data_IF_524987505886
#
_entry.id   IF_524987505886
#
_cell.length_a   1.000
_cell.length_b   1.000
_cell.length_c   1.000
_cell.angle_alpha   90.00
_cell.angle_beta   90.00
_cell.angle_gamma   90.00
#
_symmetry.space_group_name_H-M   'P 1'
#
loop_
_entity.id
_entity.type
_entity.pdbx_description
1 polymer ?
#
# COMPACT_ATOMS: atom_id res chain seq x y z
N UNK A 1 -8.54 -35.17 8.59
CA UNK A 1 -7.26 -34.96 8.95
C UNK A 1 -7.76 -33.86 10.49
N UNK A 2 -7.40 -33.94 11.84
CA UNK A 2 -7.66 -33.50 12.51
C UNK A 2 -7.48 -32.23 12.99
N UNK A 3 -8.62 -30.88 12.63
CA UNK A 3 -8.14 -30.00 12.83
C UNK A 3 -7.55 -28.94 14.48
N UNK A 4 -6.71 -29.49 14.74
CA UNK A 4 -6.04 -28.87 16.08
C UNK A 4 -5.02 -27.84 15.69
N UNK A 5 -5.05 -26.52 16.19
CA UNK A 5 -4.58 -25.59 16.30
C UNK A 5 -2.60 -25.87 16.16
N UNK A 6 -2.17 -25.33 15.06
CA UNK A 6 -0.80 -25.72 15.17
C UNK A 6 0.01 -25.86 16.63
N UNK A 7 -0.22 -24.97 17.59
CA UNK A 7 0.55 -25.13 18.77
C UNK A 7 0.21 -26.27 19.74
N UNK A 8 -0.71 -27.18 18.89
CA UNK A 8 -1.55 -28.25 20.23
C UNK A 8 -0.81 -29.43 19.20
N UNK A 9 -0.26 -29.59 17.85
CA UNK A 9 0.15 -30.45 17.47
C UNK A 9 1.82 -31.16 17.88
N UNK A 10 1.45 -32.27 18.18
CA UNK A 10 2.58 -32.88 18.86
C UNK A 10 3.34 -33.95 17.66
N UNK A 11 4.43 -35.33 17.95
CA UNK A 11 4.91 -35.59 16.81
C UNK A 11 4.23 -36.86 16.99
N UNK A 12 3.44 -37.20 17.97
CA UNK A 12 2.44 -38.41 17.30
C UNK A 12 1.27 -38.23 16.53
N UNK A 13 0.48 -36.54 16.54
CA UNK A 13 -0.37 -35.89 15.22
C UNK A 13 0.25 -36.05 13.95
N UNK A 14 2.15 -36.31 13.66
CA UNK A 14 2.63 -36.25 12.64
C UNK A 14 3.09 -37.61 12.30
N UNK A 15 2.44 -38.80 12.97
CA UNK A 15 2.88 -40.37 12.25
C UNK A 15 3.46 -40.67 11.85
N UNK A 16 2.81 -40.01 10.16
CA UNK A 16 3.15 -40.33 8.83
C UNK A 16 4.06 -39.69 7.97
N UNK A 17 4.44 -40.86 7.02
CA UNK A 17 5.67 -40.04 6.24
C UNK A 17 4.72 -38.65 5.12
N UNK A 18 3.82 -39.36 5.01
CA UNK A 18 3.20 -38.15 4.15
C UNK A 18 2.67 -36.88 4.95
N UNK A 19 2.61 -36.98 6.63
CA UNK A 19 1.68 -35.67 7.11
C UNK A 19 3.10 -34.82 7.27
N UNK A 20 4.75 -35.27 7.13
CA UNK A 20 5.92 -34.40 6.91
C UNK A 20 6.23 -33.79 6.05
N UNK A 21 5.35 -34.29 4.86
CA UNK A 21 5.40 -33.72 3.38
C UNK A 21 4.75 -32.36 3.58
N UNK A 22 3.93 -32.15 3.81
CA UNK A 22 3.00 -31.15 3.92
C UNK A 22 3.41 -29.64 4.85
N UNK A 23 4.74 -30.14 5.53
CA UNK A 23 5.34 -29.24 6.36
C UNK A 23 6.33 -28.34 5.86
N UNK A 24 5.91 -26.80 5.96
CA UNK A 24 6.93 -25.97 5.26
C UNK A 24 7.94 -25.30 6.63
N UNK A 25 9.68 -25.50 5.67
CA UNK A 25 10.23 -25.31 6.34
C UNK A 25 10.27 -23.64 6.42
N UNK A 26 11.27 -23.49 7.48
CA UNK A 26 11.42 -21.65 8.24
C UNK A 26 11.75 -21.10 7.17
N UNK A 27 13.00 -21.48 6.22
CA UNK A 27 13.33 -21.09 4.82
C UNK A 27 12.21 -20.68 3.85
N UNK A 28 11.78 -21.64 3.75
CA UNK A 28 10.82 -21.55 2.43
C UNK A 28 9.13 -20.46 3.48
N UNK A 29 9.08 -20.39 4.70
CA UNK A 29 8.11 -20.07 5.17
C UNK A 29 8.81 -17.86 5.13
N UNK A 30 9.70 -18.02 5.33
CA UNK A 30 10.75 -16.60 5.33
C UNK A 30 11.16 -16.00 3.80
N UNK A 31 11.24 -17.17 3.00
CA UNK A 31 10.76 -16.42 1.46
C UNK A 31 9.60 -15.83 0.59
N UNK A 32 8.78 -16.76 1.51
CA UNK A 32 7.42 -15.87 1.14
C UNK A 32 6.65 -14.67 1.94
N UNK A 33 7.16 -15.12 2.90
CA UNK A 33 7.27 -13.33 3.74
C UNK A 33 7.93 -12.57 3.17
N UNK A 34 8.79 -12.26 2.93
CA UNK A 34 10.11 -11.48 2.46
C UNK A 34 9.46 -11.33 0.62
N UNK A 35 8.76 -11.87 -0.36
CA UNK A 35 7.82 -11.53 -1.28
C UNK A 35 6.59 -10.88 -1.05
N UNK A 36 5.86 -11.62 -0.16
CA UNK A 36 4.78 -10.59 0.21
C UNK A 36 4.78 -9.55 0.84
N UNK A 37 6.06 -9.29 1.67
CA UNK A 37 6.54 -7.57 2.11
C UNK A 37 7.25 -6.93 0.91
N UNK A 38 7.60 -7.23 -0.26
CA UNK A 38 8.27 -6.59 -1.47
C UNK A 38 6.89 -6.23 -1.85
N UNK A 39 6.19 -7.32 -2.34
CA UNK A 39 4.81 -6.84 -3.28
C UNK A 39 4.25 -5.78 -2.72
N UNK A 40 4.02 -5.77 -1.43
CA UNK A 40 2.64 -4.91 -0.18
C UNK A 40 4.02 -3.59 -0.68
N UNK A 41 4.80 -3.51 -0.09
CA UNK A 41 6.19 -1.84 -0.26
C UNK A 41 5.84 -1.49 -2.00
N UNK A 42 5.70 -2.41 -2.73
CA UNK A 42 5.44 -1.92 -4.36
C UNK A 42 4.25 -1.59 -4.73
N UNK A 43 3.64 -1.96 -4.28
CA UNK A 43 2.09 -1.16 -4.50
C UNK A 43 2.08 -0.27 -3.25
N UNK A 44 1.82 -0.29 -2.27
CA UNK A 44 2.12 1.30 -1.43
C UNK A 44 2.72 2.57 -2.46
N UNK A 45 3.90 2.23 -2.48
CA UNK A 45 4.81 2.80 -3.17
C UNK A 45 4.17 3.68 -4.60
N UNK A 46 3.32 2.41 -5.23
CA UNK A 46 3.02 3.00 -6.87
C UNK A 46 1.76 3.87 -6.21
N UNK A 47 0.57 3.01 -5.46
CA UNK A 47 -0.21 4.21 -5.19
C UNK A 47 -0.02 5.52 -4.54
N UNK A 48 1.12 5.89 -3.74
CA UNK A 48 1.59 7.09 -3.37
C UNK A 48 2.13 7.73 -4.05
N UNK A 49 2.49 7.20 -4.76
CA UNK A 49 2.77 8.38 -6.29
C UNK A 49 1.86 8.94 -7.30
N UNK A 50 0.64 7.70 -7.16
CA UNK A 50 -0.13 8.32 -7.80
C UNK A 50 -0.93 9.72 -7.17
N UNK A 51 -1.06 9.08 -5.79
CA UNK A 51 -1.58 10.29 -5.29
C UNK A 51 -0.86 12.04 -5.21
N UNK A 52 0.38 11.52 -4.90
CA UNK A 52 0.92 12.68 -4.94
C UNK A 52 0.95 13.33 -6.32
N UNK A 53 1.47 12.85 -7.47
CA UNK A 53 0.79 12.99 -8.60
C UNK A 53 -0.64 13.85 -9.11
N UNK A 54 -1.49 13.48 -8.66
CA UNK A 54 -2.40 13.74 -8.49
C UNK A 54 -2.82 15.20 -7.58
N UNK A 55 -1.58 15.34 -6.22
CA UNK A 55 -2.25 16.29 -5.49
C UNK A 55 -1.01 17.59 -6.11
N UNK A 56 -0.18 16.85 -7.01
CA UNK A 56 0.54 18.10 -7.94
C UNK A 56 -0.24 18.83 -8.85
N UNK A 57 -0.49 17.76 -9.61
CA UNK A 57 -2.00 18.97 -10.38
C UNK A 57 -2.92 19.33 -10.08
N UNK A 58 -3.49 19.21 -8.69
CA UNK A 58 -4.48 20.04 -7.94
C UNK A 58 -4.15 21.88 -7.31
N UNK A 59 -2.42 21.40 -6.76
CA UNK A 59 -1.73 22.67 -6.43
C UNK A 59 -1.35 23.36 -7.40
N UNK A 60 -1.17 23.10 -8.84
CA UNK A 60 -1.12 23.86 -10.09
C UNK A 60 -2.46 24.43 -10.75
N UNK A 61 -3.55 23.79 -10.29
CA UNK A 61 -5.09 24.19 -10.49
C UNK A 61 -5.30 25.08 -9.89
N UNK A 62 -4.97 25.32 -8.59
CA UNK A 62 -5.01 26.10 -7.55
C UNK A 62 -4.25 27.45 -7.45
N UNK A 63 -3.09 27.26 -7.98
CA UNK A 63 -1.98 28.24 -8.29
C UNK A 63 -2.75 29.23 -9.46
N UNK A 64 -3.34 28.74 -10.61
CA UNK A 64 -4.06 29.50 -11.95
C UNK A 64 -4.93 29.62 -11.11
N UNK A 65 -6.07 29.14 -10.57
CA UNK A 65 -7.00 30.25 -10.10
C UNK A 65 -6.58 31.17 -9.06
N UNK A 66 -5.58 31.25 -8.49
CA UNK A 66 -5.37 32.62 -7.39
C UNK A 66 -4.91 33.18 -8.03
N UNK A 67 -4.02 32.93 -9.52
CA UNK A 67 -3.73 34.53 -10.56
C UNK A 67 -5.14 34.82 -10.92
N UNK A 68 -5.64 34.20 -11.44
CA UNK A 68 -7.52 34.18 -11.99
C UNK A 68 -8.05 35.32 -11.15
N UNK A 69 -8.09 35.37 -9.79
CA UNK A 69 -8.57 35.89 -9.05
C UNK A 69 -7.96 37.08 -8.47
N UNK A 70 -6.77 37.59 -8.49
CA UNK A 70 -6.27 38.33 -7.89
C UNK A 70 -6.14 39.37 -9.49
N UNK A 71 -5.94 38.97 -10.73
CA UNK A 71 -6.68 39.96 -12.07
C UNK A 71 -7.72 40.22 -11.82
N UNK A 72 -9.17 39.53 -11.04
CA UNK A 72 -10.33 39.90 -11.00
C UNK A 72 -9.93 41.41 -10.14
N UNK A 73 -9.36 40.51 -8.61
CA UNK A 73 -9.92 41.85 -7.82
C UNK A 73 -8.65 43.07 -8.26
N UNK A 74 -7.76 43.10 -8.80
CA UNK A 74 -7.32 44.59 -10.10
C UNK A 74 -8.17 44.70 -10.55
N UNK A 75 -8.89 44.47 -11.17
CA UNK A 75 -9.56 44.55 -12.48
C UNK A 75 -10.72 45.53 -11.41
N UNK A 76 -11.88 44.69 -10.82
CA UNK A 76 -13.00 45.23 -9.62
C UNK A 76 -12.41 46.67 -9.05
N UNK A 77 -11.20 46.79 -8.52
CA UNK A 77 -10.48 47.62 -7.89
C UNK A 77 -10.26 49.13 -8.66
N UNK A 78 -9.85 48.81 -9.93
CA UNK A 78 -10.00 49.71 -10.46
C UNK A 78 -11.16 50.41 -11.48
N UNK A 79 -12.39 49.85 -11.34
CA UNK A 79 -14.09 50.36 -11.65
C UNK A 79 -14.22 50.65 -10.71
N UNK A 80 -14.00 50.34 -9.44
CA UNK A 80 -14.49 50.98 -7.86
C UNK A 80 -14.22 52.73 -7.91
N UNK A 81 -12.93 53.50 -8.51
CA UNK A 81 -12.51 54.54 -8.60
C UNK A 81 -12.72 55.56 -9.45
#
# INVERSE_FOLDING_TARGET
MASKPLEEVTLADLATKDDLKHLVTTEQLDKRINLVRREFKQEIGSAVNMIMGELGKIAARQEEQGRVLARLVAASDGVAR
#
